data_IF_983351156270
#
_entry.id   IF_983351156270
#
_cell.length_a   1.000
_cell.length_b   1.000
_cell.length_c   1.000
_cell.angle_alpha   90.00
_cell.angle_beta   90.00
_cell.angle_gamma   90.00
#
_symmetry.space_group_name_H-M   'P 1'
#
loop_
_entity.id
_entity.type
_entity.pdbx_description
1 polymer ?
#
# COMPACT_ATOMS: atom_id res chain seq x y z
N UNK A 1 -4.50 -2.44 53.65
CA UNK A 1 -5.54 -2.73 52.99
C UNK A 1 -5.14 -1.71 51.46
N UNK A 2 -4.19 -0.63 51.64
CA UNK A 2 -4.00 -0.13 50.01
C UNK A 2 -2.78 -0.30 49.27
N UNK A 3 -2.56 -1.81 49.75
CA UNK A 3 -1.03 -1.81 48.59
C UNK A 3 -1.82 -2.87 48.10
N UNK A 4 -2.58 -3.80 48.18
CA UNK A 4 -3.06 -4.76 47.35
C UNK A 4 -4.17 -4.34 46.25
N UNK A 5 -4.63 -2.90 46.61
CA UNK A 5 -5.33 -2.71 45.64
C UNK A 5 -5.00 -1.42 44.30
N UNK A 6 -3.36 -1.06 44.63
CA UNK A 6 -2.73 -0.44 43.95
C UNK A 6 -1.72 -1.84 42.76
N UNK A 7 -1.58 -2.99 43.54
CA UNK A 7 -1.16 -3.80 42.34
C UNK A 7 -2.10 -4.30 41.74
N UNK A 8 -3.30 -4.65 41.96
CA UNK A 8 -4.68 -4.60 41.12
C UNK A 8 -4.57 -3.54 40.28
N UNK A 9 -4.24 -2.33 39.92
CA UNK A 9 -5.00 -1.71 39.23
C UNK A 9 -3.80 -1.41 38.52
N UNK A 10 -2.59 -1.67 38.36
CA UNK A 10 -1.27 -1.75 37.23
C UNK A 10 -1.52 -2.57 37.00
N UNK A 11 -1.36 -3.92 37.34
CA UNK A 11 -2.29 -5.21 36.20
C UNK A 11 -2.80 -5.24 35.46
N UNK A 12 -4.16 -4.33 35.64
CA UNK A 12 -5.17 -4.14 34.84
C UNK A 12 -5.13 -2.95 33.36
N UNK A 13 -4.04 -2.07 33.64
CA UNK A 13 -3.64 -1.21 32.85
C UNK A 13 -2.28 -2.22 31.88
N UNK A 14 -1.50 -2.89 32.33
CA UNK A 14 -0.82 -3.67 31.90
C UNK A 14 -1.21 -4.55 30.86
N UNK A 15 -2.39 -5.27 31.25
CA UNK A 15 -3.54 -5.69 30.92
C UNK A 15 -4.30 -5.34 29.64
N UNK A 16 -4.50 -4.29 29.39
CA UNK A 16 -5.50 -3.39 28.86
C UNK A 16 -4.40 -2.66 27.37
N UNK A 17 -3.39 -2.13 28.21
CA UNK A 17 -1.95 -1.85 26.48
C UNK A 17 -1.53 -3.05 26.17
N UNK A 18 -1.15 -4.02 26.45
CA UNK A 18 -1.29 -5.25 25.69
C UNK A 18 -1.93 -6.11 25.07
N UNK A 19 -3.22 -5.67 25.39
CA UNK A 19 -4.52 -6.19 24.23
C UNK A 19 -4.66 -5.33 23.01
N UNK A 20 -4.39 -3.75 22.98
CA UNK A 20 -4.47 -2.71 22.27
C UNK A 20 -3.27 -2.72 20.80
N UNK A 21 -2.06 -3.48 21.81
CA UNK A 21 -0.81 -3.77 20.90
C UNK A 21 -0.80 -4.74 19.51
N UNK A 22 -1.71 -5.65 20.42
CA UNK A 22 -2.24 -7.01 19.39
C UNK A 22 -3.00 -6.86 18.70
N UNK A 23 -4.21 -5.82 18.66
CA UNK A 23 -5.48 -5.47 17.75
C UNK A 23 -4.23 -4.46 16.54
N UNK A 24 -3.46 -3.35 17.01
CA UNK A 24 -3.39 -2.59 16.28
C UNK A 24 -2.38 -3.93 14.87
N UNK A 25 -1.52 -4.27 15.30
CA UNK A 25 -0.60 -5.53 14.76
C UNK A 25 -1.80 -6.52 13.64
N UNK A 26 -2.54 -6.69 13.94
CA UNK A 26 -3.62 -7.71 13.08
C UNK A 26 -4.67 -6.71 12.01
N UNK A 27 -4.40 -5.87 12.29
CA UNK A 27 -5.34 -4.40 11.36
C UNK A 27 -4.23 -4.32 10.74
N UNK A 28 -2.91 -4.06 10.47
CA UNK A 28 -1.64 -3.40 9.96
C UNK A 28 -1.65 -4.77 8.76
N UNK A 29 -1.50 -6.15 9.29
CA UNK A 29 -0.99 -7.31 8.46
C UNK A 29 -2.41 -7.56 7.09
N UNK A 30 -3.72 -7.02 8.31
CA UNK A 30 -4.56 -7.35 6.69
C UNK A 30 -4.85 -6.48 5.82
N UNK A 31 -4.18 -4.91 6.10
CA UNK A 31 -4.27 -3.80 4.99
C UNK A 31 -2.88 -4.56 4.35
N UNK A 32 -1.65 -4.98 4.65
CA UNK A 32 -0.96 -5.27 3.88
C UNK A 32 -1.00 -6.31 2.64
N UNK A 33 -2.05 -7.59 3.12
CA UNK A 33 -2.31 -8.40 2.83
C UNK A 33 -3.41 -8.32 1.60
N UNK A 34 -4.34 -7.17 1.86
CA UNK A 34 -5.62 -6.44 1.18
C UNK A 34 -4.64 -6.51 -0.21
N UNK A 35 -3.63 -5.33 -0.17
CA UNK A 35 -2.76 -4.38 -1.15
C UNK A 35 -1.75 -5.65 -2.22
N UNK A 36 -1.51 -6.69 -1.35
CA UNK A 36 -1.18 -7.95 -1.91
C UNK A 36 -1.84 -8.26 -3.26
N UNK A 37 -3.11 -8.70 -2.82
CA UNK A 37 -4.35 -8.93 -3.77
C UNK A 37 -4.65 -7.87 -4.65
N UNK A 38 -4.61 -7.13 -4.25
CA UNK A 38 -4.55 -5.55 -5.44
C UNK A 38 -3.44 -5.66 -6.53
N UNK A 39 -2.23 -6.13 -5.91
CA UNK A 39 -1.00 -6.00 -6.44
C UNK A 39 -0.94 -7.10 -7.39
N UNK A 40 -1.21 -8.24 -7.23
CA UNK A 40 -0.98 -9.39 -7.81
C UNK A 40 -2.30 -9.72 -8.87
N UNK A 41 -3.89 -8.56 -8.62
CA UNK A 41 -4.55 -8.83 -9.58
C UNK A 41 -4.36 -7.80 -10.95
N UNK A 42 -3.18 -6.61 -10.85
CA UNK A 42 -3.62 -5.69 -11.19
C UNK A 42 -2.21 -4.91 -11.84
N UNK A 43 -1.23 -5.22 -10.79
CA UNK A 43 0.28 -4.69 -11.28
C UNK A 43 1.49 -6.10 -11.01
N UNK A 44 1.30 -6.91 -11.67
CA UNK A 44 2.23 -7.48 -11.36
C UNK A 44 2.62 -8.22 -12.86
N UNK A 45 1.36 -7.83 -13.51
CA UNK A 45 1.59 -8.44 -15.20
C UNK A 45 2.67 -7.69 -15.90
N UNK A 46 2.87 -6.26 -15.14
CA UNK A 46 3.79 -5.96 -15.47
C UNK A 46 5.45 -5.85 -14.67
N UNK A 47 4.92 -5.48 -13.44
CA UNK A 47 5.93 -4.94 -12.40
C UNK A 47 6.55 -6.21 -11.79
N UNK A 48 6.08 -7.66 -12.47
CA UNK A 48 6.22 -8.82 -11.80
C UNK A 48 5.74 -9.09 -10.46
N UNK A 49 5.54 -10.60 -10.37
CA UNK A 49 5.12 -11.32 -8.93
C UNK A 49 5.56 -10.60 -7.50
N UNK A 50 7.29 -10.59 -8.06
CA UNK A 50 8.24 -10.18 -6.84
C UNK A 50 8.11 -8.85 -6.57
N UNK A 51 7.62 -7.74 -7.65
CA UNK A 51 7.83 -6.52 -7.93
C UNK A 51 9.56 -5.64 -8.31
N UNK A 52 10.26 -6.65 -9.15
CA UNK A 52 10.94 -6.55 -9.53
C UNK A 52 11.11 -5.90 -11.08
N UNK A 53 10.25 -5.15 -11.85
CA UNK A 53 9.59 -5.16 -12.84
C UNK A 53 10.23 -6.16 -14.21
N UNK A 54 9.97 -7.53 -13.81
CA UNK A 54 9.74 -8.30 -14.75
C UNK A 54 8.85 -8.70 -14.99
N UNK A 55 7.76 -8.28 -14.90
CA UNK A 55 6.28 -8.88 -15.43
C UNK A 55 6.19 -9.14 -17.26
N UNK A 56 5.49 -10.12 -17.30
CA UNK A 56 5.21 -10.94 -18.38
C UNK A 56 5.07 -9.50 -19.99
N UNK A 57 4.66 -8.54 -19.41
CA UNK A 57 4.49 -7.33 -20.28
C UNK A 57 5.48 -6.44 -20.57
N UNK A 58 6.81 -6.77 -19.91
CA UNK A 58 7.76 -5.98 -19.97
C UNK A 58 7.92 -5.78 -21.11
N UNK A 59 8.26 -6.97 -21.72
CA UNK A 59 8.49 -7.07 -23.50
C UNK A 59 8.28 -6.43 -24.39
N UNK A 60 6.98 -5.64 -24.02
CA UNK A 60 5.82 -5.17 -24.98
C UNK A 60 5.71 -3.70 -24.84
N UNK A 61 6.50 -3.44 -23.60
CA UNK A 61 6.59 -2.09 -23.31
C UNK A 61 7.60 -0.96 -23.74
N UNK A 62 7.83 0.23 -24.05
CA UNK A 62 8.80 1.13 -24.73
C UNK A 62 9.92 1.40 -23.52
N UNK A 63 9.37 1.57 -22.24
CA UNK A 63 10.67 1.63 -20.82
C UNK A 63 9.96 0.71 -19.89
N UNK A 64 10.90 -0.29 -19.63
CA UNK A 64 10.26 -0.95 -18.94
C UNK A 64 10.05 -0.63 -17.29
N UNK A 65 9.29 -1.48 -16.48
CA UNK A 65 8.67 -1.20 -15.55
C UNK A 65 9.55 -1.21 -14.34
N UNK A 66 9.49 -0.11 -13.64
CA UNK A 66 10.53 0.02 -12.40
C UNK A 66 9.85 -0.96 -11.54
N UNK A 67 11.86 -1.91 -11.11
CA UNK A 67 11.82 -2.20 -9.68
C UNK A 67 10.96 -1.87 -8.56
N UNK A 68 10.06 -1.97 -8.03
CA UNK A 68 9.36 -1.34 -7.12
C UNK A 68 10.05 -1.70 -5.78
N UNK A 69 10.93 -3.16 -5.44
CA UNK A 69 11.19 -3.25 -4.35
C UNK A 69 12.38 -2.24 -3.64
N UNK A 70 13.22 -1.63 -4.87
CA UNK A 70 13.85 -0.48 -4.60
C UNK A 70 13.87 0.84 -3.93
N UNK A 71 12.33 1.40 -4.31
CA UNK A 71 12.04 2.71 -3.77
C UNK A 71 12.35 3.55 -3.15
N UNK A 72 12.79 2.84 -1.90
CA UNK A 72 12.97 3.65 -0.41
C UNK A 72 14.55 4.00 -0.75
N UNK A 73 15.60 3.10 -1.25
CA UNK A 73 16.77 2.89 -1.59
C UNK A 73 17.19 4.07 -2.53
N UNK A 74 16.06 4.09 -3.94
CA UNK A 74 16.39 5.33 -4.70
C UNK A 74 15.59 6.62 -4.30
N UNK A 75 15.07 6.79 -2.91
CA UNK A 75 14.61 7.83 -2.26
C UNK A 75 15.19 8.27 -1.25
N UNK A 76 16.62 7.92 -1.06
CA UNK A 76 17.53 8.44 0.02
C UNK A 76 17.33 7.69 1.55
N UNK A 77 16.95 6.21 1.26
CA UNK A 77 16.18 5.69 2.50
C UNK A 77 15.50 5.64 3.04
N UNK A 78 14.57 6.58 2.66
CA UNK A 78 13.14 6.83 3.03
C UNK A 78 11.73 6.39 2.27
N UNK A 79 10.97 5.20 2.16
CA UNK A 79 9.51 5.34 1.65
C UNK A 79 9.03 6.23 1.06
N UNK A 80 9.02 6.71 -0.47
CA UNK A 80 8.75 8.06 -0.79
C UNK A 80 6.52 7.87 -0.70
N UNK A 81 5.87 7.71 0.40
CA UNK A 81 5.01 7.12 0.77
C UNK A 81 3.93 8.20 -0.41
N UNK A 82 4.01 9.22 0.13
CA UNK A 82 2.73 9.89 -0.87
C UNK A 82 2.46 10.34 -2.21
N UNK A 83 4.40 9.91 -2.69
CA UNK A 83 4.59 10.64 -4.08
C UNK A 83 4.02 8.72 -4.43
N UNK A 84 4.44 7.77 -4.10
CA UNK A 84 3.92 6.54 -4.67
C UNK A 84 2.62 6.29 -5.40
N UNK A 85 1.87 6.79 -3.80
CA UNK A 85 0.47 6.98 -3.51
C UNK A 85 -0.22 8.06 -5.03
N UNK A 86 0.12 9.13 -5.04
CA UNK A 86 -0.10 10.11 -6.12
C UNK A 86 0.30 9.14 -7.49
N UNK A 87 1.25 9.05 -8.05
CA UNK A 87 1.43 8.02 -9.25
C UNK A 87 0.52 6.91 -9.19
N UNK A 88 0.27 6.37 -8.39
CA UNK A 88 -0.99 4.98 -8.56
C UNK A 88 -2.12 6.12 -8.80
N UNK A 89 -2.57 6.67 -8.42
CA UNK A 89 -3.83 7.01 -8.45
C UNK A 89 -3.88 8.50 -9.53
N UNK A 90 -2.79 8.53 -10.16
CA UNK A 90 -2.69 9.05 -11.35
C UNK A 90 -2.80 10.82 -11.64
N UNK A 91 -2.36 11.72 -10.03
CA UNK A 91 -2.44 12.87 -9.85
C UNK A 91 -0.72 13.35 -10.17
N UNK A 92 0.10 12.35 -10.68
CA UNK A 92 1.52 12.38 -11.33
C UNK A 92 1.42 11.87 -12.21
N UNK A 93 1.85 12.99 -13.22
CA UNK A 93 2.76 12.73 -14.59
C UNK A 93 3.94 11.75 -14.49
N UNK A 94 3.71 10.61 -14.99
CA UNK A 94 5.04 9.48 -14.68
C UNK A 94 6.45 9.57 -15.95
N UNK A 95 6.96 10.77 -15.74
CA UNK A 95 8.08 11.30 -16.24
C UNK A 95 9.05 9.49 -17.10
N UNK A 96 9.16 10.01 -18.43
CA UNK A 96 9.37 8.96 -19.21
C UNK A 96 8.72 7.83 -19.70
N UNK A 97 7.65 7.92 -19.37
CA UNK A 97 6.56 6.89 -20.38
C UNK A 97 5.63 7.99 -21.46
N UNK A 98 6.60 8.19 -22.41
CA UNK A 98 5.57 9.24 -23.51
C UNK A 98 3.93 9.17 -24.15
N UNK A 99 3.74 8.17 -23.72
CA UNK A 99 1.89 8.11 -23.24
C UNK A 99 1.73 7.22 -22.38
N UNK A 100 0.86 7.23 -21.43
CA UNK A 100 0.38 6.47 -20.03
C UNK A 100 0.83 4.65 -19.87
N UNK A 101 2.07 4.47 -20.37
CA UNK A 101 1.84 3.19 -20.44
C UNK A 101 1.36 2.37 -19.28
N UNK A 102 1.29 3.06 -18.07
CA UNK A 102 0.57 2.28 -16.54
C UNK A 102 -0.47 3.43 -16.67
N UNK A 103 -1.72 2.25 -16.19
CA UNK A 103 -2.75 3.35 -16.33
C UNK A 103 -3.31 3.83 -14.89
N UNK A 104 -3.68 4.60 -14.81
CA UNK A 104 -4.27 5.57 -13.89
C UNK A 104 -5.43 5.00 -13.08
N UNK A 105 -4.46 4.47 -11.83
CA UNK A 105 -5.96 3.10 -11.47
C UNK A 105 -6.33 3.88 -10.53
N UNK A 106 -6.46 5.22 -9.94
CA UNK A 106 -7.77 5.77 -9.08
C UNK A 106 -9.00 5.89 -9.99
N UNK A 107 -8.85 6.17 -11.31
CA UNK A 107 -9.93 6.30 -12.30
C UNK A 107 -10.39 4.73 -12.34
N UNK A 108 -9.60 3.64 -12.65
CA UNK A 108 -9.79 2.86 -12.55
C UNK A 108 -10.78 1.72 -11.35
N UNK A 109 -10.39 2.44 -10.18
CA UNK A 109 -10.60 1.98 -9.03
C UNK A 109 -12.17 2.76 -8.68
N UNK A 110 -12.39 4.10 -9.18
CA UNK A 110 -13.73 4.51 -8.83
C UNK A 110 -14.53 4.06 -10.14
N UNK A 111 -14.25 3.62 -11.08
CA UNK A 111 -15.23 3.18 -11.75
C UNK A 111 -16.03 1.35 -11.52
N UNK A 112 -14.85 0.86 -11.01
CA UNK A 112 -15.01 -0.34 -10.20
C UNK A 112 -16.02 -0.08 -9.40
N UNK A 113 -15.94 0.61 -8.17
CA UNK A 113 -16.55 1.00 -6.72
C UNK A 113 -18.05 1.21 -7.17
N UNK A 114 -18.34 1.54 -8.70
CA UNK A 114 -19.25 1.90 -9.18
C UNK A 114 -20.61 3.42 -8.44
N UNK A 115 -21.48 3.99 -8.70
CA UNK A 115 -21.74 5.01 -8.39
C UNK A 115 -20.87 6.14 -8.61
N UNK A 116 -21.36 7.04 -7.51
CA UNK A 116 -20.58 8.74 -7.72
C UNK A 116 -20.51 9.05 -5.78
N UNK A 117 -19.94 10.40 -5.94
CA UNK A 117 -19.84 10.78 -4.52
C UNK A 117 -18.75 10.39 -3.82
N UNK A 118 -18.66 10.46 -2.39
CA UNK A 118 -17.59 10.68 -1.53
C UNK A 118 -17.23 9.45 -1.32
N UNK A 119 -18.17 8.40 -1.25
CA UNK A 119 -18.10 6.40 -0.91
C UNK A 119 -17.33 6.16 -2.29
N UNK A 120 -17.25 6.34 -3.19
CA UNK A 120 -16.46 6.00 -4.49
C UNK A 120 -15.09 6.61 -4.18
N UNK A 121 -14.36 7.77 -3.51
CA UNK A 121 -13.41 8.04 -3.62
C UNK A 121 -13.04 7.75 -2.58
N UNK A 122 -13.40 7.07 -1.52
CA UNK A 122 -12.64 6.92 -0.04
C UNK A 122 -12.62 5.38 -0.42
N UNK A 123 -13.61 4.31 -1.15
CA UNK A 123 -12.92 3.05 -1.57
C UNK A 123 -11.65 3.33 -2.63
N UNK A 124 -11.72 4.02 -3.54
CA UNK A 124 -10.68 4.09 -4.44
C UNK A 124 -9.58 4.28 -3.69
N UNK A 125 -9.43 5.77 -2.44
CA UNK A 125 -8.37 5.80 -1.69
C UNK A 125 -7.77 4.58 -0.83
N UNK A 126 -8.88 3.81 -0.44
CA UNK A 126 -8.46 2.50 0.32
C UNK A 126 -7.93 1.58 -0.19
N UNK A 127 -7.91 1.45 -1.25
CA UNK A 127 -7.38 0.16 -2.14
C UNK A 127 -6.32 1.06 -2.80
N UNK A 128 -6.20 2.33 -2.92
CA UNK A 128 -4.48 2.60 -3.56
C UNK A 128 -3.33 2.20 -2.20
N UNK A 129 -4.19 2.80 -0.89
CA UNK A 129 -3.76 2.60 0.54
C UNK A 129 -3.06 1.61 0.52
N UNK A 130 -3.69 0.22 0.67
CA UNK A 130 -3.59 -0.70 0.56
C UNK A 130 -2.13 -1.20 -0.04
N UNK A 131 -2.38 -0.88 -1.21
CA UNK A 131 -1.04 -1.11 -2.73
C UNK A 131 0.10 -0.47 -1.63
N UNK A 132 0.19 0.85 -1.40
CA UNK A 132 1.08 1.61 -0.96
C UNK A 132 1.84 1.24 0.24
N UNK A 133 1.35 0.70 1.21
CA UNK A 133 1.53 -0.19 2.40
C UNK A 133 2.17 -1.92 2.04
N UNK A 134 1.43 -2.62 1.18
CA UNK A 134 2.39 -3.63 0.76
C UNK A 134 3.75 -3.11 -0.32
N UNK A 135 3.41 -2.38 -0.90
CA UNK A 135 4.79 -1.79 -1.86
C UNK A 135 5.74 -1.11 -0.34
N UNK A 136 5.62 -0.97 0.47
CA UNK A 136 6.19 -0.12 1.54
C UNK A 136 6.72 -1.51 2.47
N UNK A 137 6.26 -2.42 2.45
CA UNK A 137 6.00 -3.87 3.06
C UNK A 137 7.52 -4.92 2.47
N UNK A 138 7.33 -4.81 1.10
CA UNK A 138 8.16 -5.21 0.14
C UNK A 138 9.21 -4.41 0.03
N UNK A 139 9.88 -3.60 0.39
CA UNK A 139 11.06 -2.94 -0.10
C UNK A 139 12.27 -3.40 0.54
N UNK A 140 13.53 -3.53 0.05
CA UNK A 140 15.36 -4.37 0.05
C UNK A 140 15.80 -3.21 1.03
#
# INVERSE_FOLDING_TARGET
MGQARFVSSILLICVTIWLFSIRGHAQETEVIAGGEIEYQNYCAVCHGVDGRGQGIMRKFLTVPPANLRRLTLISGGKFPFWEVYRKIDGQTEIRGHGTRDMPVWGDRFRTQAGGDGKTVQTQAAGRILSLVFYLQHIQE
#
